data_IF_027176056871
#
_entry.id   IF_027176056871
#
_cell.length_a   1.000
_cell.length_b   1.000
_cell.length_c   1.000
_cell.angle_alpha   90.00
_cell.angle_beta   90.00
_cell.angle_gamma   90.00
#
_symmetry.space_group_name_H-M   'P 1'
#
loop_
_entity.id
_entity.type
_entity.pdbx_description
1 polymer ?
#
# COMPACT_ATOMS: atom_id res chain seq x y z
N UNK A 1 -10.62 -20.07 28.42
CA UNK A 1 -10.14 -19.39 27.62
C UNK A 1 -10.63 -18.10 27.94
N UNK A 2 -10.16 -16.81 28.09
CA UNK A 2 -10.86 -14.98 28.06
C UNK A 2 -10.68 -14.34 26.73
N UNK A 3 -12.17 -14.62 26.59
CA UNK A 3 -12.75 -13.80 24.73
C UNK A 3 -11.88 -12.56 25.12
N UNK A 4 -12.20 -11.67 26.35
CA UNK A 4 -11.99 -10.02 26.74
C UNK A 4 -10.96 -9.63 25.83
N UNK A 5 -9.99 -10.52 26.44
CA UNK A 5 -8.37 -10.69 26.22
C UNK A 5 -8.04 -11.09 24.85
N UNK A 6 -8.63 -11.92 24.20
CA UNK A 6 -8.48 -12.41 22.79
C UNK A 6 -8.67 -10.97 21.63
N UNK A 7 -9.68 -10.43 22.12
CA UNK A 7 -10.63 -9.10 21.43
C UNK A 7 -9.93 -8.27 21.58
N UNK A 8 -9.12 -7.92 22.71
CA UNK A 8 -8.52 -6.43 22.88
C UNK A 8 -6.70 -7.16 22.37
N UNK A 9 -6.46 -8.39 22.39
CA UNK A 9 -4.99 -8.36 21.58
C UNK A 9 -5.32 -8.44 20.27
N UNK A 10 -6.25 -8.78 19.46
CA UNK A 10 -6.62 -9.01 18.04
C UNK A 10 -6.66 -7.09 17.58
N UNK A 11 -7.45 -6.38 18.27
CA UNK A 11 -7.64 -4.61 18.27
C UNK A 11 -6.34 -4.09 18.37
N UNK A 12 -5.00 -4.45 19.42
CA UNK A 12 -3.90 -3.71 19.73
C UNK A 12 -2.93 -4.15 18.48
N UNK A 13 -3.31 -5.48 17.69
CA UNK A 13 -2.65 -5.86 16.56
C UNK A 13 -3.25 -5.53 15.12
N UNK A 14 -4.29 -4.94 15.51
CA UNK A 14 -4.24 -4.15 14.23
C UNK A 14 -4.00 -2.58 13.77
N UNK A 15 -4.30 -1.77 15.09
CA UNK A 15 -3.68 -0.95 15.46
C UNK A 15 -2.49 -0.70 15.27
N UNK A 16 -1.24 -1.55 15.52
CA UNK A 16 0.22 -1.37 15.21
C UNK A 16 0.65 -2.09 14.09
N UNK A 17 -0.59 -3.04 13.38
CA UNK A 17 -0.95 -2.87 12.09
C UNK A 17 -0.57 -1.62 11.31
N UNK A 18 -1.70 -0.46 11.55
CA UNK A 18 -2.40 0.27 10.61
C UNK A 18 -1.04 1.03 10.82
N UNK A 19 -0.59 1.64 12.18
CA UNK A 19 0.30 2.14 12.44
C UNK A 19 1.71 2.15 11.44
N UNK A 20 1.91 0.83 11.22
CA UNK A 20 3.60 0.40 10.21
C UNK A 20 2.99 0.76 8.93
N UNK A 21 1.88 0.18 8.85
CA UNK A 21 1.18 0.73 7.30
C UNK A 21 1.09 1.82 6.74
N UNK A 22 0.61 3.18 7.55
CA UNK A 22 0.97 4.25 7.27
C UNK A 22 2.18 4.58 7.46
N UNK A 23 3.24 4.06 8.19
CA UNK A 23 4.72 4.90 8.12
C UNK A 23 5.44 4.21 6.59
N UNK A 24 5.25 3.06 6.35
CA UNK A 24 5.10 2.60 4.57
C UNK A 24 4.51 3.30 3.80
N UNK A 25 3.73 3.66 4.03
CA UNK A 25 2.87 4.50 2.81
C UNK A 25 3.58 6.11 3.10
N UNK A 26 3.79 6.48 3.82
CA UNK A 26 4.71 7.86 3.99
C UNK A 26 5.74 7.63 3.06
N UNK A 27 6.18 6.41 3.41
CA UNK A 27 7.86 6.71 2.62
C UNK A 27 7.28 6.45 1.15
N UNK A 28 6.71 5.77 0.96
CA UNK A 28 6.35 5.35 -1.04
C UNK A 28 5.72 6.64 -1.24
N UNK A 29 5.65 7.51 -1.08
CA UNK A 29 4.92 8.59 -1.43
C UNK A 29 5.55 9.45 -1.64
N UNK A 30 7.30 9.68 -1.04
CA UNK A 30 8.25 10.44 -1.61
C UNK A 30 8.76 10.08 -2.80
N UNK A 31 8.17 8.82 -3.53
CA UNK A 31 8.83 8.16 -4.93
C UNK A 31 7.89 8.60 -6.00
N UNK A 32 6.47 9.22 -5.41
CA UNK A 32 5.21 9.31 -6.05
C UNK A 32 4.30 10.72 -6.35
N UNK A 33 4.46 11.15 -7.20
CA UNK A 33 4.14 12.90 -7.30
C UNK A 33 2.76 12.93 -7.91
N UNK A 34 2.55 12.13 -8.70
CA UNK A 34 1.21 11.92 -9.39
C UNK A 34 -0.06 11.99 -8.23
N UNK A 35 0.13 11.11 -7.57
CA UNK A 35 -1.26 10.65 -6.35
C UNK A 35 -0.62 11.32 -5.07
N UNK A 36 -1.75 11.97 -4.08
CA UNK A 36 -1.33 12.39 -3.36
C UNK A 36 -2.22 11.09 -1.95
N UNK A 37 -2.91 10.53 -2.63
CA UNK A 37 -3.67 9.29 -1.63
C UNK A 37 -2.81 7.91 -1.40
N UNK A 38 -1.70 7.91 -1.58
CA UNK A 38 -0.78 6.34 -1.26
C UNK A 38 -1.29 6.24 -0.11
N UNK A 39 -1.10 4.87 -0.12
CA UNK A 39 -1.75 4.19 1.26
C UNK A 39 -1.39 2.77 1.27
N UNK A 40 -1.55 2.04 2.09
CA UNK A 40 -0.75 0.81 2.13
C UNK A 40 -1.93 -0.23 2.72
N UNK A 41 -2.42 -1.32 2.42
CA UNK A 41 -3.25 -2.24 2.86
C UNK A 41 -2.32 -3.67 2.90
N UNK A 42 -2.97 -4.76 3.69
CA UNK A 42 -2.24 -5.90 3.44
C UNK A 42 -3.52 -6.70 2.91
N UNK A 43 -3.10 -7.62 1.82
CA UNK A 43 -3.78 -8.75 0.76
C UNK A 43 -3.90 -9.73 0.95
N UNK A 44 -4.80 -10.75 1.28
CA UNK A 44 -4.39 -12.01 2.21
C UNK A 44 -3.28 -12.94 1.19
N UNK A 45 -3.86 -12.95 -0.46
CA UNK A 45 -2.44 -13.49 -1.25
C UNK A 45 -1.20 -12.82 -1.47
N UNK A 46 -1.32 -11.69 -1.32
CA UNK A 46 -0.10 -10.65 -2.15
C UNK A 46 0.88 -9.84 -0.42
N UNK A 47 0.33 -10.14 0.67
CA UNK A 47 1.03 -9.70 1.87
C UNK A 47 1.05 -7.99 1.71
N UNK A 48 1.81 -7.04 2.14
CA UNK A 48 1.78 -5.69 2.30
C UNK A 48 1.99 -4.97 0.76
N UNK A 49 0.99 -4.44 0.38
CA UNK A 49 0.50 -3.74 -0.49
C UNK A 49 0.85 -2.12 -0.58
N UNK A 50 1.54 -1.39 -1.40
CA UNK A 50 1.35 -0.29 -1.51
C UNK A 50 0.13 0.22 -2.62
N UNK A 51 -1.03 1.39 -2.72
CA UNK A 51 -2.21 1.45 -3.24
C UNK A 51 -1.81 2.84 -3.47
N UNK A 52 -2.00 2.95 -5.13
CA UNK A 52 -2.08 4.61 -5.77
C UNK A 52 -3.00 4.46 -6.88
N UNK A 53 -3.56 5.93 -7.41
CA UNK A 53 -4.45 6.04 -8.01
C UNK A 53 -3.56 6.43 -9.10
N UNK A 54 -3.80 5.94 -10.77
CA UNK A 54 -3.57 6.25 -11.59
C UNK A 54 -4.49 6.99 -12.60
N UNK A 55 -3.92 8.61 -12.50
CA UNK A 55 -4.80 9.32 -13.37
C UNK A 55 -5.65 9.24 -14.70
N UNK A 56 -5.17 8.40 -15.88
CA UNK A 56 -5.83 7.62 -16.37
C UNK A 56 -6.74 6.28 -16.33
N UNK A 57 -6.32 5.66 -15.56
CA UNK A 57 -6.91 4.60 -15.46
C UNK A 57 -7.74 4.07 -15.06
N UNK A 58 -9.08 4.88 -16.17
CA UNK A 58 -10.72 4.62 -15.03
C UNK A 58 -10.90 3.14 -15.65
N UNK A 59 -10.75 2.15 -15.34
CA UNK A 59 -10.90 1.02 -15.01
C UNK A 59 -12.07 1.15 -13.95
N UNK A 60 -13.78 1.13 -14.90
CA UNK A 60 -14.92 1.70 -14.47
C UNK A 60 -15.81 0.27 -13.44
N UNK A 61 -14.71 -0.30 -12.50
CA UNK A 61 -14.79 -1.30 -11.53
C UNK A 61 -14.16 -1.11 -10.36
N UNK A 62 -14.66 -0.55 -9.60
CA UNK A 62 -14.97 -0.05 -7.98
C UNK A 62 -13.64 0.30 -7.14
N UNK A 63 -12.60 0.03 -7.82
CA UNK A 63 -11.37 0.49 -7.29
C UNK A 63 -10.78 1.14 -8.01
N UNK A 64 -10.03 2.02 -7.95
CA UNK A 64 -9.24 3.38 -8.69
C UNK A 64 -7.95 2.98 -8.42
N UNK A 65 -7.05 2.43 -7.19
CA UNK A 65 -6.29 2.17 -6.88
C UNK A 65 -5.19 0.96 -7.92
N UNK A 66 -4.42 1.04 -8.35
CA UNK A 66 -3.59 -0.24 -8.73
C UNK A 66 -2.73 -0.69 -7.14
N UNK A 67 -2.57 -1.76 -6.74
CA UNK A 67 -2.03 -2.40 -5.71
C UNK A 67 -0.78 -2.68 -6.63
N UNK A 68 -0.11 -2.61 -5.45
CA UNK A 68 1.48 -2.93 -5.68
C UNK A 68 2.32 -3.58 -4.81
N UNK A 69 2.55 -5.00 -4.37
CA UNK A 69 3.33 -5.31 -3.11
C UNK A 69 4.21 -4.82 -3.01
N UNK A 70 4.62 -4.68 -1.61
CA UNK A 70 4.94 -3.40 -1.31
C UNK A 70 7.25 -3.61 -1.05
N UNK A 71 7.42 -5.20 -1.06
CA UNK A 71 8.82 -5.52 -1.39
C UNK A 71 9.19 -5.52 -3.00
N UNK A 72 8.27 -5.42 -3.79
CA UNK A 72 8.69 -5.13 -5.28
C UNK A 72 8.72 -3.38 -5.45
N UNK A 73 8.02 -2.49 -4.83
CA UNK A 73 7.73 -1.35 -5.28
C UNK A 73 9.20 -0.85 -4.94
N UNK A 74 9.38 -0.74 -3.03
CA UNK A 74 11.01 -0.77 -2.36
C UNK A 74 11.90 -0.96 -3.40
N UNK A 75 12.03 -1.96 -4.01
CA UNK A 75 13.41 -2.53 -4.60
C UNK A 75 13.41 -1.78 -5.91
N UNK A 76 12.01 -1.65 -6.77
CA UNK A 76 11.82 -0.88 -7.80
C UNK A 76 12.28 0.61 -7.68
N UNK A 77 12.76 1.53 -6.51
CA UNK A 77 12.31 2.42 -6.34
C UNK A 77 14.15 2.73 -5.67
N UNK A 78 14.13 1.71 -5.37
CA UNK A 78 15.86 2.25 -4.40
C UNK A 78 16.72 2.64 -5.39
N UNK A 79 16.95 3.30 -6.23
CA UNK A 79 17.71 3.90 -7.00
C UNK A 79 17.60 4.64 -7.53
N UNK A 80 15.80 5.56 -7.31
CA UNK A 80 15.41 6.65 -8.25
C UNK A 80 14.95 7.55 -7.60
N UNK A 81 14.40 8.91 -7.87
CA UNK A 81 14.23 10.01 -7.42
C UNK A 81 12.29 9.97 -7.31
N UNK A 82 12.18 9.26 -8.42
CA UNK A 82 10.23 9.16 -8.07
C UNK A 82 10.16 8.00 -9.24
N UNK A 83 9.44 7.21 -8.98
CA UNK A 83 8.75 6.08 -9.95
C UNK A 83 7.98 7.38 -11.01
N UNK A 84 7.72 6.55 -12.29
CA UNK A 84 5.90 7.38 -13.01
C UNK A 84 4.57 6.63 -12.44
N UNK A 85 3.37 6.99 -13.12
CA UNK A 85 2.42 6.05 -13.01
C UNK A 85 2.39 4.52 -13.92
N UNK A 86 3.02 5.08 -15.13
CA UNK A 86 3.28 3.33 -15.61
C UNK A 86 4.31 2.54 -15.42
N UNK A 87 4.90 2.98 -14.79
CA UNK A 87 6.06 1.99 -14.20
C UNK A 87 5.22 1.47 -12.82
N UNK A 88 4.79 2.57 -12.32
CA UNK A 88 4.02 1.87 -11.10
C UNK A 88 2.82 0.78 -11.58
N UNK A 89 2.29 1.32 -12.37
CA UNK A 89 1.40 -0.02 -13.17
C UNK A 89 1.46 -1.35 -13.37
N UNK A 90 3.19 -1.37 -13.93
CA UNK A 90 3.59 -2.47 -14.77
C UNK A 90 4.34 -3.29 -13.55
N UNK A 91 4.46 -3.00 -12.41
CA UNK A 91 4.98 -3.50 -11.02
C UNK A 91 3.78 -3.92 -10.56
N UNK A 92 2.48 -3.39 -10.76
CA UNK A 92 1.45 -3.61 -9.75
C UNK A 92 0.86 -5.20 -10.24
N UNK A 93 -0.69 -5.30 -9.44
CA UNK A 93 -1.10 -6.73 -9.42
C UNK A 93 -2.81 -6.67 -10.45
#
# INVERSE_FOLDING_TARGET
MNISKLLNNADDAYINYRHRCEALAKEAQKYIDWDNGVSCEHLPADGLCILATIPDDCNTSGMPECVCPADVFFSSVKSKEAITAQEFKAISI
#
